data_IF_615627526923
#
_entry.id   IF_615627526923
#
_cell.length_a   1.000
_cell.length_b   1.000
_cell.length_c   1.000
_cell.angle_alpha   90.00
_cell.angle_beta   90.00
_cell.angle_gamma   90.00
#
_symmetry.space_group_name_H-M   'P 1'
#
loop_
_entity.id
_entity.type
_entity.pdbx_description
1 polymer ?
#
# COMPACT_ATOMS: atom_id res chain seq x y z
N UNK A 1 -1.20 8.09 -11.21
CA UNK A 1 -0.32 8.91 -11.03
C UNK A 1 0.69 8.19 -10.03
N UNK A 2 1.70 8.07 -10.31
CA UNK A 2 2.56 7.30 -9.21
C UNK A 2 3.32 8.52 -8.43
N UNK A 3 3.33 8.35 -6.72
CA UNK A 3 3.66 8.94 -6.39
C UNK A 3 4.27 8.56 -4.90
N UNK A 4 5.62 8.52 -4.73
CA UNK A 4 6.55 8.41 -3.97
C UNK A 4 7.03 9.32 -2.72
N UNK A 5 6.91 8.74 -1.78
CA UNK A 5 7.38 9.52 -0.68
C UNK A 5 8.31 8.96 0.60
N UNK A 6 9.47 9.64 1.02
CA UNK A 6 10.39 9.34 1.67
C UNK A 6 10.08 10.29 2.90
N UNK A 7 9.35 9.16 3.75
CA UNK A 7 9.33 10.08 5.20
C UNK A 7 10.24 9.27 6.14
N UNK A 8 11.39 10.40 6.86
CA UNK A 8 12.19 9.88 7.94
C UNK A 8 11.09 10.48 8.75
N UNK A 9 10.36 9.11 9.85
CA UNK A 9 9.87 9.41 11.04
C UNK A 9 11.24 8.92 12.22
N UNK A 10 11.03 9.42 13.46
CA UNK A 10 12.36 8.68 14.48
C UNK A 10 13.38 7.96 13.99
N UNK A 11 14.08 8.36 13.45
CA UNK A 11 15.47 8.13 13.03
C UNK A 11 15.39 6.44 11.92
N UNK A 12 13.45 5.91 11.57
CA UNK A 12 13.73 5.13 11.00
C UNK A 12 13.26 5.62 8.92
N UNK A 13 14.04 4.57 8.05
CA UNK A 13 13.73 5.20 7.20
C UNK A 13 12.29 4.14 6.72
N UNK A 14 11.06 4.88 6.54
CA UNK A 14 9.95 4.62 5.98
C UNK A 14 9.92 5.12 4.71
N UNK A 15 9.23 4.12 3.73
CA UNK A 15 8.64 4.65 2.41
C UNK A 15 7.54 4.42 2.29
N UNK A 16 7.02 5.53 1.63
CA UNK A 16 5.54 5.18 1.39
C UNK A 16 5.34 5.42 -0.11
N UNK A 17 4.77 3.97 -0.70
CA UNK A 17 4.37 4.59 -1.88
C UNK A 17 2.95 4.20 -2.78
N UNK A 18 2.69 5.14 -3.38
CA UNK A 18 1.41 5.54 -3.80
C UNK A 18 1.16 5.23 -5.39
N UNK A 19 0.65 4.27 -5.46
CA UNK A 19 0.07 3.46 -7.18
C UNK A 19 -1.75 4.05 -6.94
N UNK A 20 -1.80 4.58 -8.49
CA UNK A 20 -3.20 4.93 -8.74
C UNK A 20 -3.25 4.84 -10.57
N UNK A 21 -3.94 3.55 -10.41
CA UNK A 21 -4.27 2.96 -11.74
C UNK A 21 -5.49 3.59 -12.44
N UNK A 22 -6.28 4.12 -11.59
CA UNK A 22 -7.60 4.73 -12.16
C UNK A 22 -8.06 6.51 -12.63
N UNK A 23 -8.50 6.19 -13.72
CA UNK A 23 -8.97 7.23 -14.28
C UNK A 23 -10.80 7.26 -13.58
N UNK A 24 -10.45 8.30 -13.13
CA UNK A 24 -11.62 9.46 -12.48
C UNK A 24 -12.77 8.54 -11.77
N UNK A 25 -12.73 7.49 -11.15
CA UNK A 25 -14.40 7.06 -10.82
C UNK A 25 -14.29 7.39 -8.99
N UNK A 26 -15.22 7.78 -8.55
CA UNK A 26 -15.59 8.38 -7.21
C UNK A 26 -15.50 7.01 -6.22
N UNK A 27 -16.22 5.77 -6.69
CA UNK A 27 -16.39 4.57 -6.11
C UNK A 27 -14.59 3.79 -6.03
N UNK A 28 -13.29 4.23 -6.78
CA UNK A 28 -12.34 3.65 -6.73
C UNK A 28 -12.17 2.79 -5.37
N UNK A 29 -11.85 1.52 -5.22
CA UNK A 29 -11.01 1.23 -4.34
C UNK A 29 -9.85 1.45 -3.69
N UNK A 30 -9.46 1.44 -2.52
CA UNK A 30 -8.36 1.49 -2.20
C UNK A 30 -7.69 0.20 -1.11
N UNK A 31 -6.52 0.05 -1.90
CA UNK A 31 -5.45 -1.41 -1.13
C UNK A 31 -4.65 -0.87 -0.49
N UNK A 32 -4.96 -0.34 1.17
CA UNK A 32 -3.73 -0.42 1.82
C UNK A 32 -3.09 -1.79 2.33
N UNK A 33 -1.28 -1.43 2.30
CA UNK A 33 -0.84 -2.49 2.07
C UNK A 33 0.69 -2.15 3.20
N UNK A 34 0.82 -2.58 4.64
CA UNK A 34 1.90 -2.57 5.62
C UNK A 34 2.42 -3.28 5.54
N UNK A 35 4.26 -3.19 5.23
CA UNK A 35 5.39 -4.59 4.90
C UNK A 35 6.58 -4.04 4.99
N UNK A 36 7.39 -5.19 5.29
CA UNK A 36 8.71 -4.75 5.09
C UNK A 36 9.27 -3.71 3.97
N UNK A 37 10.47 -2.87 4.22
CA UNK A 37 10.53 -1.70 3.09
C UNK A 37 11.37 -2.96 1.91
N UNK A 38 12.12 -3.69 2.11
CA UNK A 38 12.18 -4.71 1.29
C UNK A 38 11.24 -5.19 0.09
N UNK A 39 9.84 -5.24 0.82
CA UNK A 39 8.75 -5.37 -0.11
C UNK A 39 8.46 -4.18 -0.90
N UNK A 40 8.58 -3.50 -0.19
CA UNK A 40 7.74 -2.16 -1.08
C UNK A 40 8.68 -1.90 -1.82
N UNK A 41 10.10 -2.10 -1.87
CA UNK A 41 11.02 -1.62 -3.06
C UNK A 41 10.75 -2.24 -4.44
N UNK A 42 10.17 -3.98 -4.26
CA UNK A 42 9.60 -4.46 -5.10
C UNK A 42 8.90 -4.20 -5.66
N UNK A 43 7.45 -3.69 -4.99
CA UNK A 43 6.35 -3.47 -4.95
C UNK A 43 6.00 -2.43 -5.96
N UNK A 44 6.96 -1.48 -5.55
CA UNK A 44 7.25 -0.20 -6.69
C UNK A 44 7.52 -0.15 -8.06
N UNK A 45 7.92 -1.54 -8.01
CA UNK A 45 9.05 -1.69 -9.49
C UNK A 45 7.38 -3.07 -10.47
N UNK A 46 7.09 -3.17 -9.23
CA UNK A 46 5.78 -4.37 -10.16
C UNK A 46 4.37 -3.67 -10.15
N UNK A 47 3.68 -3.23 -8.99
CA UNK A 47 2.89 -2.94 -9.03
C UNK A 47 2.16 -1.70 -10.52
N UNK A 48 3.36 -1.18 -11.08
CA UNK A 48 2.95 -0.36 -12.74
C UNK A 48 3.34 -1.16 -13.61
N UNK A 49 3.21 -2.38 -13.17
CA UNK A 49 3.65 -3.85 -14.66
C UNK A 49 2.14 -4.28 -14.76
N UNK A 50 1.38 -4.04 -13.51
CA UNK A 50 -0.10 -5.10 -13.38
C UNK A 50 -1.24 -3.88 -14.10
N UNK A 51 -0.42 -2.19 -14.66
CA UNK A 51 -1.73 -1.83 -14.86
C UNK A 51 -2.29 -2.13 -16.19
N UNK A 52 -3.64 -1.74 -16.18
CA UNK A 52 -4.20 -2.32 -17.40
C UNK A 52 -4.81 -4.03 -17.52
N UNK A 53 -4.49 -4.72 -16.61
CA UNK A 53 -4.14 -6.39 -16.18
C UNK A 53 -5.54 -6.42 -15.63
N UNK A 54 -6.92 -6.19 -16.26
CA UNK A 54 -8.26 -6.98 -16.10
C UNK A 54 -8.81 -6.07 -14.28
N UNK A 55 -8.17 -5.62 -13.81
CA UNK A 55 -8.31 -5.14 -12.10
C UNK A 55 -9.02 -4.51 -12.29
N UNK A 56 -9.83 -4.15 -11.70
CA UNK A 56 -11.00 -3.24 -10.82
C UNK A 56 -9.95 -1.88 -10.11
N UNK A 57 -9.78 -0.72 -11.19
CA UNK A 57 -9.80 0.46 -10.68
C UNK A 57 -9.35 0.78 -9.31
N UNK A 58 -7.92 0.31 -9.30
CA UNK A 58 -7.81 0.23 -7.34
C UNK A 58 -6.51 1.47 -7.15
N UNK A 59 -6.68 2.26 -5.81
CA UNK A 59 -5.25 3.16 -5.60
C UNK A 59 -4.71 2.24 -4.69
N UNK A 60 -3.54 1.80 -5.03
CA UNK A 60 -2.83 0.99 -3.97
C UNK A 60 -1.69 1.87 -3.40
N UNK A 61 -1.99 1.85 -1.89
CA UNK A 61 -1.36 2.18 -0.81
C UNK A 61 -0.27 1.60 -0.23
N UNK A 62 1.39 1.45 -0.31
CA UNK A 62 2.32 0.74 0.48
C UNK A 62 3.05 1.76 1.65
N UNK A 63 2.81 1.07 2.56
CA UNK A 63 3.65 1.28 3.66
C UNK A 63 4.92 0.37 3.87
N UNK A 64 6.21 0.83 3.05
CA UNK A 64 7.17 -0.63 3.74
C UNK A 64 7.76 0.50 5.12
N UNK A 65 8.17 -0.50 6.18
CA UNK A 65 8.77 -0.06 7.54
C UNK A 65 9.78 -0.67 7.36
N UNK A 66 11.39 -0.59 8.16
CA UNK A 66 12.49 -1.02 8.29
C UNK A 66 12.26 -1.88 9.81
N UNK A 67 12.41 -3.35 9.23
CA UNK A 67 12.95 -4.03 10.62
C UNK A 67 11.40 -4.71 10.72
N UNK A 68 10.36 -4.56 10.21
CA UNK A 68 8.91 -5.10 10.39
C UNK A 68 8.66 -5.97 10.71
N UNK A 69 7.64 -6.35 11.62
CA UNK A 69 7.50 -7.59 12.15
C UNK A 69 5.48 -7.85 12.26
N UNK A 70 4.82 -8.30 11.44
CA UNK A 70 4.00 -7.98 11.46
C UNK A 70 2.84 -8.91 12.58
N UNK A 71 4.04 -9.42 13.16
CA UNK A 71 3.22 -10.84 14.56
C UNK A 71 3.36 -9.43 15.72
N UNK A 72 4.13 -8.42 15.64
CA UNK A 72 4.54 -7.47 16.51
C UNK A 72 5.06 -6.34 16.35
N UNK A 73 3.86 -5.62 16.40
CA UNK A 73 3.33 -4.22 16.29
C UNK A 73 3.90 -3.55 17.20
N UNK A 74 5.28 -2.55 16.65
CA UNK A 74 5.58 -1.84 18.08
C UNK A 74 4.62 -0.29 18.10
N UNK A 75 5.02 0.35 19.25
CA UNK A 75 3.88 1.79 19.19
C UNK A 75 4.68 2.58 17.90
N UNK A 76 6.20 2.65 17.45
CA UNK A 76 6.34 3.06 16.56
C UNK A 76 5.57 3.17 15.03
N UNK A 77 5.35 1.50 15.22
CA UNK A 77 4.66 0.78 13.64
C UNK A 77 3.35 1.48 13.83
N UNK A 78 2.98 1.47 14.74
CA UNK A 78 1.42 2.15 15.06
C UNK A 78 1.00 3.71 14.89
N UNK A 79 2.29 4.64 15.34
CA UNK A 79 2.22 5.70 14.93
C UNK A 79 2.73 6.04 13.14
N UNK A 80 3.32 5.47 12.60
CA UNK A 80 3.37 5.26 11.26
C UNK A 80 2.27 4.78 10.31
N UNK A 81 1.38 3.68 10.41
CA UNK A 81 0.63 3.34 10.35
C UNK A 81 -1.08 4.72 10.71
N UNK A 82 -0.75 4.87 11.55
CA UNK A 82 -1.91 6.37 11.77
C UNK A 82 -1.70 7.29 10.98
N UNK A 83 -0.08 7.68 10.41
CA UNK A 83 0.02 8.93 9.67
C UNK A 83 0.06 8.40 8.23
N UNK A 84 0.01 6.77 8.04
CA UNK A 84 -0.45 6.55 6.62
C UNK A 84 -1.78 6.18 6.52
N UNK A 85 -2.40 5.93 7.54
CA UNK A 85 -3.56 6.02 6.95
C UNK A 85 -4.72 7.79 6.65
N UNK A 86 -4.00 8.67 7.72
CA UNK A 86 -4.16 10.20 7.54
C UNK A 86 -4.30 10.62 6.37
N UNK A 87 -3.13 9.94 5.51
CA UNK A 87 -2.21 10.54 4.13
C UNK A 87 -3.75 9.82 2.88
N UNK A 88 -3.82 9.08 3.19
CA UNK A 88 -4.94 8.05 2.50
C UNK A 88 -6.34 8.88 2.33
N UNK A 89 -6.84 9.58 4.04
CA UNK A 89 -7.80 9.77 4.16
C UNK A 89 -7.75 11.62 2.97
N UNK A 90 -6.53 12.05 3.87
CA UNK A 90 -6.62 13.46 3.01
C UNK A 90 -6.34 13.30 1.14
N UNK A 91 -6.07 12.17 0.63
CA UNK A 91 -5.86 11.93 -0.65
C UNK A 91 -7.11 12.09 -1.07
N UNK A 92 -8.00 11.28 -0.15
CA UNK A 92 -9.64 11.00 -0.77
C UNK A 92 -10.01 11.84 -0.81
N UNK A 93 -10.51 13.24 0.03
CA UNK A 93 -10.68 14.11 0.73
C UNK A 93 -10.52 15.57 -0.62
N UNK A 94 -9.36 15.30 -0.63
CA UNK A 94 -8.91 16.38 -1.77
C UNK A 94 -9.20 16.33 -3.30
N UNK A 95 -9.23 14.78 -3.58
CA UNK A 95 -9.88 14.44 -5.03
C UNK A 95 -11.36 13.88 -4.43
N UNK A 96 -12.21 14.52 -3.82
CA UNK A 96 -13.79 14.70 -3.79
C UNK A 96 -14.25 12.72 -3.57
N UNK A 97 -13.45 12.25 -3.33
CA UNK A 97 -13.98 10.99 -3.27
C UNK A 97 -14.48 10.16 -2.12
N UNK A 98 -15.17 9.19 -1.73
CA UNK A 98 -15.71 8.57 -0.76
C UNK A 98 -14.94 8.35 0.55
N UNK A 99 -15.22 9.12 1.60
CA UNK A 99 -14.16 8.85 2.84
C UNK A 99 -14.37 7.48 3.48
N UNK A 100 -12.61 7.11 4.01
CA UNK A 100 -13.25 6.26 4.89
C UNK A 100 -12.48 6.47 6.30
N UNK A 101 -12.90 5.54 7.38
CA UNK A 101 -12.53 5.81 8.72
C UNK A 101 -11.47 5.20 8.74
N UNK A 102 -10.98 5.35 10.25
CA UNK A 102 -9.44 4.48 10.03
C UNK A 102 -9.75 3.30 9.99
N UNK A 103 -10.74 3.09 11.27
CA UNK A 103 -11.30 1.52 11.32
C UNK A 103 -11.73 1.09 10.13
N UNK A 104 -12.14 1.49 9.17
CA UNK A 104 -12.79 0.99 7.76
C UNK A 104 -11.03 0.91 6.87
N UNK A 105 -10.17 1.95 6.89
CA UNK A 105 -8.89 1.56 6.25
C UNK A 105 -8.27 0.15 7.08
N UNK A 106 -8.42 0.08 8.70
CA UNK A 106 -7.38 -1.18 9.40
C UNK A 106 -8.03 -2.19 8.56
N UNK A 107 -9.22 -2.76 8.48
CA UNK A 107 -10.16 -3.90 7.83
C UNK A 107 -9.69 -4.01 6.79
N UNK A 108 -9.36 -2.74 5.56
CA UNK A 108 -9.24 -2.98 4.32
C UNK A 108 -7.32 -3.55 4.25
N UNK A 109 -6.76 -3.39 4.83
CA UNK A 109 -5.17 -3.21 5.03
C UNK A 109 -4.37 -4.64 5.61
N UNK A 110 -3.66 -4.94 4.31
CA UNK A 110 -3.20 -6.21 4.58
C UNK A 110 -1.91 -5.62 5.33
N UNK A 111 -1.57 -6.13 6.44
CA UNK A 111 -0.66 -6.19 6.98
C UNK A 111 0.42 -7.44 7.32
N UNK A 112 1.59 -7.53 6.45
CA UNK A 112 2.13 -8.84 5.99
C UNK A 112 3.85 -8.80 6.05
N UNK A 113 4.41 -9.08 6.36
CA UNK A 113 6.03 -9.56 5.82
C UNK A 113 6.32 -10.61 5.31
N UNK A 114 5.03 -10.86 4.60
CA UNK A 114 5.67 -12.30 3.57
C UNK A 114 4.64 -11.98 1.97
N UNK A 115 5.81 -11.96 1.59
CA UNK A 115 5.98 -11.63 0.10
C UNK A 115 4.70 -12.45 -0.52
N UNK A 116 4.86 -13.77 0.04
CA UNK A 116 3.43 -14.84 -0.73
C UNK A 116 2.01 -13.86 -0.93
N UNK A 117 1.93 -13.43 0.47
CA UNK A 117 0.22 -12.58 0.74
C UNK A 117 0.67 -12.04 -0.31
N UNK A 118 1.44 -10.58 -0.23
CA UNK A 118 1.18 -9.51 -0.87
C UNK A 118 0.72 -10.05 -2.56
N UNK A 119 1.77 -11.11 -2.94
CA UNK A 119 1.07 -11.42 -4.30
C UNK A 119 0.21 -11.97 -4.23
N UNK A 120 -0.39 -12.41 -3.64
CA UNK A 120 -1.71 -13.19 -3.94
C UNK A 120 -2.67 -12.33 -3.43
N UNK A 121 -2.63 -10.91 -2.91
CA UNK A 121 -3.82 -9.58 -3.19
C UNK A 121 -3.54 -8.88 -4.28
N UNK A 122 -2.11 -8.60 -4.80
CA UNK A 122 -1.90 -7.89 -6.25
C UNK A 122 -1.90 -8.88 -7.37
N UNK A 123 -2.36 -10.04 -7.15
CA UNK A 123 -2.63 -10.73 -8.20
C UNK A 123 -0.69 -10.75 -9.06
N UNK A 124 0.04 -11.23 -8.32
CA UNK A 124 1.36 -11.06 -9.40
C UNK A 124 1.33 -11.91 -10.12
N UNK A 125 1.75 -11.67 -11.46
CA UNK A 125 2.02 -13.56 -12.31
C UNK A 125 3.73 -13.41 -11.45
N UNK A 126 3.11 -14.94 -11.64
CA UNK A 126 4.40 -15.47 -11.37
C UNK A 126 5.28 -16.12 -12.28
N UNK A 127 6.75 -15.15 -12.76
CA UNK A 127 7.49 -15.24 -13.30
C UNK A 127 8.11 -16.68 -13.33
N UNK A 128 7.44 -18.06 -14.26
CA UNK A 128 8.33 -18.88 -14.12
C UNK A 128 7.85 -19.94 -13.47
N UNK A 129 6.57 -20.74 -13.96
CA UNK A 129 6.69 -22.28 -14.40
C UNK A 129 5.57 -22.25 -15.24
N UNK A 130 6.04 -22.25 -16.51
CA UNK A 130 5.74 -23.07 -18.06
C UNK A 130 6.72 -24.31 -17.96
N UNK A 131 6.32 -25.17 -17.54
CA UNK A 131 6.66 -26.90 -17.45
C UNK A 131 5.72 -26.94 -19.37
#
# INVERSE_FOLDING_TARGET
MENYDIQKVDNAICGVFQFVDASSSASRATLPIITTKENLSELMRTLPKLRGKKKEYSDYWVLGIMGFDSKNLTDFDKKNIEVFYSKIQKYRADNNLSAYSAEQLSNLTLITSEKSEICKRVNCTSSGNRR
#
